data_IF_541983377071
#
_entry.id   IF_541983377071
#
_cell.length_a   1.000
_cell.length_b   1.000
_cell.length_c   1.000
_cell.angle_alpha   90.00
_cell.angle_beta   90.00
_cell.angle_gamma   90.00
#
_symmetry.space_group_name_H-M   'P 1'
#
loop_
_entity.id
_entity.type
_entity.pdbx_description
1 polymer ?
#
# COMPACT_ATOMS: atom_id res chain seq x y z
N UNK A 1 26.28 1.24 -5.41
CA UNK A 1 24.80 0.72 -4.29
C UNK A 1 23.67 1.92 -4.66
N UNK A 2 24.16 3.19 -4.79
CA UNK A 2 23.50 4.15 -4.63
C UNK A 2 22.34 4.35 -5.93
N UNK A 3 23.10 4.21 -6.89
CA UNK A 3 22.64 4.66 -8.51
C UNK A 3 21.84 3.07 -8.91
N UNK A 4 21.84 1.96 -8.21
CA UNK A 4 20.67 1.37 -8.82
C UNK A 4 19.33 0.84 -8.11
N UNK A 5 19.20 1.68 -6.65
CA UNK A 5 17.99 1.99 -6.08
C UNK A 5 17.46 3.39 -6.71
N UNK A 6 18.19 4.32 -7.27
CA UNK A 6 17.73 5.36 -7.85
C UNK A 6 17.10 5.23 -9.07
N UNK A 7 17.69 4.22 -10.37
CA UNK A 7 17.19 3.60 -10.97
C UNK A 7 15.77 2.59 -11.23
N UNK A 8 15.79 2.24 -9.77
CA UNK A 8 14.53 1.36 -9.72
C UNK A 8 13.64 1.85 -9.80
N UNK A 9 13.48 3.25 -8.21
CA UNK A 9 12.46 4.36 -8.08
C UNK A 9 12.05 4.99 -9.22
N UNK A 10 12.67 5.54 -9.87
CA UNK A 10 12.29 5.96 -11.09
C UNK A 10 11.52 5.11 -12.56
N UNK A 11 11.93 3.58 -12.52
CA UNK A 11 10.51 2.57 -13.18
C UNK A 11 9.48 2.57 -12.56
N UNK A 12 9.70 2.42 -11.09
CA UNK A 12 8.48 1.93 -10.65
C UNK A 12 7.24 3.23 -10.44
N UNK A 13 8.15 4.66 -10.87
CA UNK A 13 7.27 5.73 -10.84
C UNK A 13 6.76 5.80 -12.09
N UNK A 14 7.20 5.37 -12.96
CA UNK A 14 7.05 5.17 -14.89
C UNK A 14 6.15 4.34 -15.28
N UNK A 15 5.87 2.80 -14.33
CA UNK A 15 4.89 2.29 -14.51
C UNK A 15 3.82 2.26 -13.85
N UNK A 16 3.62 2.81 -12.63
CA UNK A 16 2.07 3.33 -11.68
C UNK A 16 2.16 4.50 -13.09
N UNK A 17 2.75 5.67 -13.62
CA UNK A 17 2.21 6.82 -14.57
C UNK A 17 1.39 5.79 -15.55
N UNK A 18 2.28 5.17 -16.39
CA UNK A 18 1.90 4.60 -18.10
C UNK A 18 0.66 3.69 -17.63
N UNK A 19 0.59 2.74 -16.01
CA UNK A 19 -0.67 2.40 -16.32
C UNK A 19 -2.01 2.71 -15.89
N UNK A 20 -1.69 4.24 -15.17
CA UNK A 20 -3.49 5.11 -15.39
C UNK A 20 -3.62 5.79 -16.32
N UNK A 21 -2.33 6.10 -17.38
CA UNK A 21 -2.50 6.78 -18.69
C UNK A 21 -2.96 6.55 -19.93
N UNK A 22 -3.44 5.07 -20.05
CA UNK A 22 -3.37 4.38 -20.81
C UNK A 22 -5.32 3.57 -20.81
N UNK A 23 -5.95 4.27 -21.71
CA UNK A 23 -7.32 3.00 -21.50
C UNK A 23 -7.44 2.02 -22.11
N UNK A 24 -6.21 1.27 -23.09
CA UNK A 24 -6.33 -0.22 -23.32
C UNK A 24 -5.67 -1.22 -22.64
N UNK A 25 -5.05 -0.61 -21.12
CA UNK A 25 -4.60 -1.35 -20.14
C UNK A 25 -6.10 -1.87 -19.11
N UNK A 26 -6.67 -2.94 -18.90
CA UNK A 26 -7.71 -3.60 -17.99
C UNK A 26 -7.70 -2.98 -16.54
N UNK A 27 -8.55 -2.85 -16.25
CA UNK A 27 -8.59 -2.26 -14.86
C UNK A 27 -7.98 -2.96 -14.51
N UNK A 28 -8.33 -4.46 -14.18
CA UNK A 28 -7.89 -5.28 -13.55
C UNK A 28 -6.10 -5.03 -12.91
N UNK A 29 -5.44 -4.94 -14.68
CA UNK A 29 -4.35 -4.80 -14.48
C UNK A 29 -3.67 -3.81 -13.81
N UNK A 30 -4.15 -2.75 -13.86
CA UNK A 30 -3.58 -1.80 -13.20
C UNK A 30 -3.88 -1.53 -11.89
N UNK A 31 -4.91 -2.58 -10.98
CA UNK A 31 -5.34 -2.09 -9.73
C UNK A 31 -4.01 -3.27 -9.21
N UNK A 32 -3.38 -4.55 -10.51
CA UNK A 32 -2.34 -5.27 -9.67
C UNK A 32 -1.32 -4.91 -9.62
N UNK A 33 -1.02 -4.16 -10.55
CA UNK A 33 0.22 -3.24 -11.04
C UNK A 33 0.96 -2.35 -9.76
N UNK A 34 -0.25 -1.41 -9.53
CA UNK A 34 0.07 -0.72 -7.99
C UNK A 34 -0.34 -1.69 -7.03
N UNK A 35 -1.04 -2.85 -7.02
CA UNK A 35 -0.51 -3.73 -5.64
C UNK A 35 0.83 -4.49 -5.63
N UNK A 36 0.91 -5.03 -6.60
CA UNK A 36 2.56 -5.41 -6.73
C UNK A 36 3.61 -4.15 -6.10
N UNK A 37 3.74 -3.10 -6.66
CA UNK A 37 4.36 -2.04 -6.24
C UNK A 37 4.58 -2.06 -4.38
N UNK A 38 2.94 -2.19 -4.18
CA UNK A 38 2.95 -2.25 -2.48
C UNK A 38 3.21 -3.21 -1.72
N UNK A 39 3.55 -4.07 -2.16
CA UNK A 39 4.07 -5.40 -1.76
C UNK A 39 5.93 -4.84 -1.55
N UNK A 40 6.34 -3.95 -2.34
CA UNK A 40 7.68 -4.15 -2.40
C UNK A 40 8.10 -3.19 -1.02
N UNK A 41 8.84 -3.56 0.30
CA UNK A 41 9.15 -2.74 1.19
C UNK A 41 9.69 -1.10 0.55
N UNK A 42 10.49 -1.39 -0.16
CA UNK A 42 10.98 0.11 -1.42
C UNK A 42 9.94 1.05 -2.40
N UNK A 43 8.72 -0.14 -3.13
CA UNK A 43 7.82 0.62 -2.98
C UNK A 43 6.38 0.86 -2.59
N UNK A 44 6.28 0.20 -1.40
CA UNK A 44 5.02 0.92 -0.45
C UNK A 44 4.80 2.11 -0.23
N UNK A 45 5.32 2.93 0.00
CA UNK A 45 5.65 3.94 0.44
C UNK A 45 5.21 4.96 -0.93
N UNK A 46 5.78 4.38 -1.91
CA UNK A 46 5.21 4.91 -2.97
C UNK A 46 4.21 4.92 -3.58
N UNK A 47 3.71 3.39 -3.42
CA UNK A 47 2.32 2.76 -3.96
C UNK A 47 1.28 3.36 -2.85
N UNK A 48 1.58 3.84 -1.45
CA UNK A 48 0.82 4.32 -0.67
C UNK A 48 0.43 5.73 -0.78
N UNK A 49 1.58 6.76 -1.42
CA UNK A 49 1.85 8.27 -1.60
C UNK A 49 0.66 8.16 -2.86
N UNK A 50 1.57 7.36 -4.18
CA UNK A 50 0.12 7.32 -5.22
C UNK A 50 -1.02 7.43 -5.03
N UNK A 51 -1.44 5.81 -4.26
CA UNK A 51 -3.04 6.06 -3.89
C UNK A 51 -4.01 7.33 -3.36
N UNK A 52 -3.34 7.49 -2.52
CA UNK A 52 -3.52 8.75 -1.90
C UNK A 52 -3.53 10.26 -2.82
N UNK A 53 -2.21 10.35 -3.33
CA UNK A 53 -2.41 11.65 -4.44
C UNK A 53 -3.62 11.73 -5.71
N UNK A 54 -3.78 10.32 -6.20
CA UNK A 54 -4.26 9.95 -7.26
C UNK A 54 -6.19 9.32 -6.41
N UNK A 55 -6.60 9.28 -5.53
CA UNK A 55 -7.65 8.80 -5.04
C UNK A 55 -9.01 9.20 -6.02
N UNK A 56 -9.22 10.70 -5.88
CA UNK A 56 -10.32 11.21 -6.81
C UNK A 56 -10.40 10.79 -8.27
N UNK A 57 -9.22 10.08 -9.00
CA UNK A 57 -9.31 9.67 -9.92
C UNK A 57 -9.24 7.80 -10.14
N UNK A 58 -8.71 7.54 -9.14
CA UNK A 58 -9.42 6.10 -8.28
C UNK A 58 -10.40 5.86 -7.96
N UNK A 59 -11.13 6.54 -7.29
CA UNK A 59 -12.32 6.19 -6.66
C UNK A 59 -13.56 7.16 -8.12
N UNK A 60 -13.44 7.57 -8.85
CA UNK A 60 -13.91 8.10 -9.83
C UNK A 60 -14.13 6.92 -11.05
N UNK A 61 -13.31 6.06 -10.91
CA UNK A 61 -12.95 5.12 -12.01
C UNK A 61 -13.50 3.79 -11.20
N UNK A 62 -13.10 3.64 -10.09
CA UNK A 62 -13.56 1.93 -9.84
C UNK A 62 -14.47 2.47 -8.07
N UNK A 63 -15.39 3.28 -8.00
CA UNK A 63 -15.83 3.78 -6.92
C UNK A 63 -17.34 2.54 -7.11
N UNK A 64 -17.79 3.00 -7.71
CA UNK A 64 -18.78 1.89 -8.28
C UNK A 64 -18.81 0.84 -8.48
N UNK A 65 -17.41 -0.29 -8.97
CA UNK A 65 -16.93 -1.21 -8.82
C UNK A 65 -16.35 -1.54 -7.91
N UNK A 66 -17.61 -1.86 -6.82
CA UNK A 66 -17.24 -2.04 -5.08
C UNK A 66 -15.90 -3.15 -5.10
N UNK A 67 -16.55 -4.26 -6.01
CA UNK A 67 -15.44 -5.28 -5.59
C UNK A 67 -14.10 -4.73 -5.87
N UNK A 68 -13.61 -4.48 -7.02
CA UNK A 68 -12.34 -3.65 -7.78
C UNK A 68 -11.98 -2.39 -6.78
N UNK A 69 -12.68 -1.49 -6.39
CA UNK A 69 -12.67 -0.59 -5.07
C UNK A 69 -11.92 -1.43 -3.83
N UNK A 70 -12.64 -1.99 -3.43
CA UNK A 70 -12.13 -3.24 -2.46
C UNK A 70 -10.94 -3.83 -2.42
N UNK A 71 -10.94 -4.56 -3.68
CA UNK A 71 -9.50 -4.69 -4.16
C UNK A 71 -8.06 -4.06 -3.97
N UNK A 72 -8.30 -2.82 -4.47
CA UNK A 72 -7.37 -1.88 -4.58
C UNK A 72 -6.99 -1.22 -3.40
N UNK A 73 -8.09 -1.11 -2.50
CA UNK A 73 -7.84 0.03 -1.10
C UNK A 73 -6.97 -1.48 -0.42
N UNK A 74 -7.46 -2.69 -0.33
CA UNK A 74 -7.16 -3.86 0.62
C UNK A 74 -5.49 -3.74 -0.02
N UNK A 75 -5.39 -3.99 -1.15
CA UNK A 75 -4.08 -4.51 -1.59
C UNK A 75 -2.97 -3.47 -1.14
N UNK A 76 -3.09 -1.92 -1.14
CA UNK A 76 -2.57 -1.04 -1.25
C UNK A 76 -2.23 -0.79 0.61
N UNK A 77 -3.30 -0.69 1.20
CA UNK A 77 -3.08 -0.81 2.69
C UNK A 77 -2.60 -1.75 3.29
N UNK A 78 -2.84 -3.16 2.99
CA UNK A 78 -2.84 -4.78 3.98
C UNK A 78 -0.94 -5.00 4.13
N UNK A 79 -0.14 -4.06 3.84
CA UNK A 79 1.43 -4.26 3.90
C UNK A 79 1.63 -2.92 4.66
N UNK A 80 0.91 -1.68 5.11
CA UNK A 80 0.81 -0.74 6.07
C UNK A 80 1.27 -1.43 7.19
N UNK A 81 2.57 -1.32 8.20
CA UNK A 81 3.36 -1.87 8.92
C UNK A 81 3.58 -0.77 10.44
N UNK A 82 3.37 0.55 10.47
CA UNK A 82 3.83 1.64 10.77
C UNK A 82 2.98 2.60 11.66
N UNK A 83 2.92 2.57 13.07
CA UNK A 83 2.12 3.87 13.42
C UNK A 83 1.63 4.91 12.62
N UNK A 84 2.56 5.59 12.02
CA UNK A 84 2.74 6.70 10.93
C UNK A 84 2.04 6.60 9.71
N UNK A 85 1.90 5.48 9.58
CA UNK A 85 0.94 4.80 8.26
C UNK A 85 -0.49 4.31 8.77
N UNK A 86 -0.32 4.22 9.67
CA UNK A 86 -1.73 3.62 10.12
C UNK A 86 -2.64 4.96 10.33
N UNK A 87 -1.88 6.25 10.85
CA UNK A 87 -2.53 7.56 10.97
C UNK A 87 -2.79 8.04 9.97
N UNK A 88 -1.77 8.30 8.97
CA UNK A 88 -2.11 8.55 7.70
C UNK A 88 -3.03 7.85 6.96
N UNK A 89 -3.13 6.44 7.32
CA UNK A 89 -4.84 5.51 6.48
C UNK A 89 -6.29 6.05 7.36
N UNK A 90 -6.27 6.87 8.87
CA UNK A 90 -7.31 7.30 9.62
C UNK A 90 -7.45 8.38 8.78
N UNK A 91 -6.60 9.20 8.57
CA UNK A 91 -6.36 10.98 8.61
C UNK A 91 -7.26 11.15 6.88
N UNK A 92 -6.86 10.16 6.07
CA UNK A 92 -7.01 10.36 4.26
C UNK A 92 -8.70 9.56 4.43
N UNK A 93 -8.97 8.83 5.43
CA UNK A 93 -10.79 8.32 5.20
C UNK A 93 -11.87 9.46 5.67
N UNK A 94 -10.92 10.23 6.72
CA UNK A 94 -11.55 11.45 7.02
C UNK A 94 -11.69 12.31 6.01
N UNK A 95 -10.35 12.72 5.42
CA UNK A 95 -10.44 13.81 4.93
C UNK A 95 -10.49 13.87 3.35
N UNK A 96 -10.17 12.42 2.74
CA UNK A 96 -10.41 12.46 0.79
C UNK A 96 -11.47 10.90 0.74
N UNK A 97 -11.32 10.11 1.80
CA UNK A 97 -12.40 8.95 0.63
C UNK A 97 -14.17 8.86 1.30
N UNK A 98 -13.98 10.01 2.28
CA UNK A 98 -15.83 9.69 3.23
C UNK A 98 -16.03 8.45 3.39
N UNK A 99 -17.10 8.36 4.41
CA UNK A 99 -17.12 7.20 5.51
C UNK A 99 -17.89 6.12 4.04
N UNK A 100 -17.28 6.04 3.28
CA UNK A 100 -18.26 5.28 2.12
C UNK A 100 -18.03 3.96 1.44
N UNK A 101 -16.85 3.92 2.21
CA UNK A 101 -16.13 2.56 1.30
C UNK A 101 -15.47 1.40 2.76
N UNK A 102 -16.90 0.70 2.91
CA UNK A 102 -16.78 -0.60 3.81
C UNK A 102 -15.38 -1.09 4.01
N UNK A 103 -14.87 -1.21 2.82
CA UNK A 103 -13.50 -2.41 2.69
C UNK A 103 -12.02 -1.09 3.38
N UNK A 104 -12.36 0.58 3.74
CA UNK A 104 -11.41 1.21 4.50
C UNK A 104 -11.35 0.65 6.00
N UNK A 105 -13.23 0.93 6.75
CA UNK A 105 -12.61 0.12 8.10
C UNK A 105 -12.06 -1.41 8.19
N UNK A 106 -11.99 -1.98 7.34
CA UNK A 106 -11.13 -3.51 7.33
C UNK A 106 -9.61 -3.17 7.36
N UNK A 107 -9.66 -2.24 6.13
CA UNK A 107 -8.17 -1.72 6.30
C UNK A 107 -7.50 -1.18 7.50
N UNK A 108 -8.65 -0.63 8.35
CA UNK A 108 -7.36 -0.05 9.33
C UNK A 108 -7.37 -1.34 10.73
N UNK A 109 -8.44 -2.32 10.23
CA UNK A 109 -8.80 -3.13 11.49
C UNK A 109 -6.90 -3.96 11.16
N UNK A 110 -6.74 -4.04 9.78
CA UNK A 110 -5.77 -4.83 9.32
C UNK A 110 -4.24 -4.56 9.55
N UNK A 111 -4.01 -3.13 9.32
CA UNK A 111 -2.98 -2.27 9.53
C UNK A 111 -2.58 -2.38 11.01
N UNK A 112 -3.86 -2.00 11.76
CA UNK A 112 -3.61 -2.23 13.26
C UNK A 112 -3.33 -3.40 13.74
N UNK A 113 -3.42 -4.71 13.16
CA UNK A 113 -3.40 -5.88 13.69
C UNK A 113 -1.92 -6.00 13.04
N UNK A 114 -1.00 -5.65 12.00
CA UNK A 114 0.06 -5.34 11.53
C UNK A 114 0.98 -4.83 12.16
N UNK A 115 0.79 -3.72 12.69
CA UNK A 115 1.33 -2.65 13.34
C UNK A 115 1.59 -3.10 15.02
N UNK A 116 0.60 -3.91 15.58
CA UNK A 116 0.78 -4.75 16.74
C UNK A 116 1.62 -5.36 16.35
N UNK A 117 1.36 -6.12 15.54
CA UNK A 117 2.35 -7.41 15.50
C UNK A 117 4.12 -7.29 15.37
N UNK A 118 4.30 -5.93 14.72
CA UNK A 118 5.54 -5.68 14.30
C UNK A 118 6.33 -5.20 15.77
N UNK A 119 5.51 -4.18 16.64
CA UNK A 119 5.45 -3.92 17.63
C UNK A 119 6.03 -5.10 18.77
N UNK A 120 5.33 -5.68 18.65
CA UNK A 120 5.80 -7.17 19.71
C UNK A 120 6.59 -7.90 18.85
N UNK A 121 6.47 -8.78 18.38
CA UNK A 121 7.45 -9.39 17.51
C UNK A 121 8.46 -9.44 17.41
N UNK A 122 8.56 -7.91 16.72
CA UNK A 122 10.41 -7.13 16.20
C UNK A 122 11.59 -7.50 17.03
N UNK A 123 11.09 -7.17 18.55
CA UNK A 123 12.20 -7.24 19.62
C UNK A 123 11.78 -8.55 19.54
N UNK A 124 11.24 -9.66 20.04
CA UNK A 124 11.54 -10.77 20.58
C UNK A 124 12.10 -11.83 19.24
N UNK A 125 11.90 -11.66 18.13
CA UNK A 125 12.84 -12.34 16.67
C UNK A 125 13.71 -11.18 16.76
N UNK A 126 14.60 -10.23 17.16
CA UNK A 126 15.96 -9.72 17.02
C UNK A 126 16.19 -10.82 18.32
N UNK A 127 15.92 -10.43 19.59
CA UNK A 127 16.33 -11.37 20.58
C UNK A 127 16.77 -12.78 19.88
N UNK A 128 15.69 -13.49 19.13
CA UNK A 128 16.20 -14.93 18.84
C UNK A 128 16.83 -15.31 17.76
N UNK A 129 17.04 -14.34 17.12
CA UNK A 129 18.39 -14.30 15.81
C UNK A 129 19.66 -14.38 16.16
N UNK A 130 19.99 -12.74 17.38
CA UNK A 130 21.02 -13.17 18.08
C UNK A 130 21.26 -14.04 18.95
N UNK A 131 20.39 -14.95 19.46
CA UNK A 131 20.73 -16.19 20.07
C UNK A 131 21.07 -17.42 19.46
N UNK A 132 20.79 -17.25 18.26
CA UNK A 132 20.64 -18.42 17.04
C UNK A 132 22.61 -18.72 17.43
N UNK A 133 23.01 -20.05 17.82
CA UNK A 133 24.57 -20.30 17.05
C UNK A 133 24.74 -19.82 15.83
N UNK A 134 26.20 -18.82 15.30
CA UNK A 134 26.46 -19.29 13.89
C UNK A 134 26.95 -20.65 13.95
N UNK A 135 26.44 -21.08 13.08
CA UNK A 135 25.94 -22.81 12.46
C UNK A 135 27.21 -22.66 11.32
#
# INVERSE_FOLDING_TARGET
MSESKHRHKQTTLRLLNLSLSSDLVPDQDVIDVIIHVGRNPLGRHLAWRYFREKWDILNARYGEALFMNSKLISGVTEFLNTEIELNELKEFIVTSAGESAPAFARSIEIVQASVKWHVQFQQQFYQWLRKAPDG
#
